data_IF_736075440315
#
_entry.id   IF_736075440315
#
_cell.length_a   1.000
_cell.length_b   1.000
_cell.length_c   1.000
_cell.angle_alpha   90.00
_cell.angle_beta   90.00
_cell.angle_gamma   90.00
#
_symmetry.space_group_name_H-M   'P 1'
#
loop_
_entity.id
_entity.type
_entity.pdbx_description
1 polymer ?
#
# COMPACT_ATOMS: atom_id res chain seq x y z
N UNK A 1 -24.37 -9.91 -2.10
CA UNK A 1 -25.50 -9.87 -0.86
C UNK A 1 -26.27 -9.49 -0.96
N UNK A 2 -26.65 -7.66 -1.22
CA UNK A 2 -27.70 -7.01 -1.87
C UNK A 2 -29.00 -7.77 -2.40
N UNK A 3 -28.69 -7.97 -3.48
CA UNK A 3 -29.78 -9.35 -4.20
C UNK A 3 -30.43 -10.52 -3.68
N UNK A 4 -29.55 -11.07 -2.69
CA UNK A 4 -29.94 -12.44 -1.77
C UNK A 4 -30.59 -11.89 -0.76
N UNK A 5 -30.70 -10.55 -0.23
CA UNK A 5 -31.29 -9.91 1.08
C UNK A 5 -32.88 -9.60 0.35
N UNK A 6 -32.76 -8.61 -0.80
CA UNK A 6 -34.02 -8.11 -1.29
C UNK A 6 -35.12 -9.17 -2.09
N UNK A 7 -34.31 -10.44 -2.56
CA UNK A 7 -35.34 -12.02 -2.55
C UNK A 7 -36.26 -12.66 -1.40
N UNK A 8 -35.51 -12.20 -0.54
CA UNK A 8 -36.01 -12.57 0.98
C UNK A 8 -37.04 -11.46 1.77
N UNK A 9 -37.11 -9.99 0.86
CA UNK A 9 -37.62 -8.98 1.25
C UNK A 9 -36.72 -8.15 2.76
N UNK A 10 -35.81 -8.29 2.65
CA UNK A 10 -34.96 -7.74 3.83
C UNK A 10 -34.38 -6.56 3.42
N UNK A 11 -33.88 -5.38 3.87
CA UNK A 11 -33.84 -4.30 3.09
C UNK A 11 -31.97 -3.80 3.92
N UNK A 12 -31.15 -3.73 2.82
CA UNK A 12 -29.75 -3.69 3.44
C UNK A 12 -29.59 -1.94 3.84
N UNK A 13 -29.29 -1.62 4.98
CA UNK A 13 -28.57 -0.26 5.36
C UNK A 13 -27.20 -0.05 4.59
N UNK A 14 -27.29 0.01 3.23
CA UNK A 14 -25.78 0.13 2.49
C UNK A 14 -24.85 1.63 2.93
N UNK A 15 -25.82 2.60 3.03
CA UNK A 15 -25.00 3.73 3.52
C UNK A 15 -24.46 3.77 5.22
N UNK A 16 -25.14 3.29 6.03
CA UNK A 16 -24.84 2.79 7.34
C UNK A 16 -23.48 1.60 6.97
N UNK A 17 -23.41 1.11 6.22
CA UNK A 17 -22.57 -0.02 6.04
C UNK A 17 -21.06 0.48 5.33
N UNK A 18 -21.46 1.73 4.56
CA UNK A 18 -20.23 2.08 3.82
C UNK A 18 -19.20 3.26 4.76
N UNK A 19 -20.14 3.87 5.59
CA UNK A 19 -20.06 4.89 6.28
C UNK A 19 -19.20 4.42 7.60
N UNK A 20 -19.52 3.04 8.75
CA UNK A 20 -19.07 2.40 9.02
C UNK A 20 -17.49 1.90 8.47
N UNK A 21 -17.68 1.05 7.40
CA UNK A 21 -16.43 0.37 6.67
C UNK A 21 -15.13 1.55 7.11
N UNK A 22 -15.74 3.10 6.18
CA UNK A 22 -14.74 4.07 6.45
C UNK A 22 -14.13 4.69 7.37
N UNK A 23 -14.40 4.70 8.46
CA UNK A 23 -14.58 4.76 9.92
C UNK A 23 -13.68 3.55 10.57
N UNK A 24 -13.74 2.12 10.09
CA UNK A 24 -13.05 1.41 10.56
C UNK A 24 -11.63 1.50 9.70
N UNK A 25 -11.81 1.90 8.37
CA UNK A 25 -10.30 1.86 7.35
C UNK A 25 -9.87 3.16 7.89
N UNK A 26 -10.14 4.16 8.27
CA UNK A 26 -9.50 5.48 9.40
C UNK A 26 -8.98 4.93 10.25
N UNK A 27 -9.83 4.49 11.39
CA UNK A 27 -9.06 4.14 12.46
C UNK A 27 -7.77 2.64 12.70
N UNK A 28 -8.14 1.96 11.31
CA UNK A 28 -6.67 0.96 11.25
C UNK A 28 -5.32 2.26 10.49
N UNK A 29 -5.82 2.81 9.83
CA UNK A 29 -4.85 3.38 9.51
C UNK A 29 -4.02 4.38 10.52
N UNK A 30 -4.82 5.01 11.49
CA UNK A 30 -4.52 5.82 12.70
C UNK A 30 -3.61 4.79 13.84
N UNK A 31 -4.62 3.71 13.40
CA UNK A 31 -3.57 2.54 14.75
C UNK A 31 -2.51 2.57 13.89
N UNK A 32 -1.94 1.91 12.71
CA UNK A 32 -0.82 1.66 11.91
C UNK A 32 0.46 2.89 12.06
N UNK A 33 -0.35 3.95 11.88
CA UNK A 33 0.49 5.50 12.03
C UNK A 33 1.03 5.25 13.75
N UNK A 34 0.50 4.93 14.55
CA UNK A 34 0.55 5.03 16.19
C UNK A 34 1.51 3.76 16.64
N UNK A 35 1.84 2.94 15.75
CA UNK A 35 3.11 1.89 16.07
C UNK A 35 4.41 2.32 15.54
N UNK A 36 5.24 3.42 16.73
CA UNK A 36 6.22 3.78 16.28
C UNK A 36 7.24 2.66 16.24
N UNK A 37 8.16 2.56 14.84
CA UNK A 37 8.62 1.41 14.19
C UNK A 37 8.61 1.19 12.84
N UNK A 38 8.60 2.20 12.09
CA UNK A 38 9.47 2.00 10.52
C UNK A 38 8.45 1.16 9.37
N UNK A 39 7.10 1.02 9.94
CA UNK A 39 6.61 0.29 8.59
C UNK A 39 5.61 1.17 7.99
N UNK A 40 5.82 1.76 6.90
CA UNK A 40 4.95 2.44 5.93
C UNK A 40 4.54 1.73 4.93
N UNK A 41 3.16 0.83 5.43
CA UNK A 41 2.55 -0.16 4.84
C UNK A 41 1.36 0.38 3.73
N UNK A 42 1.47 0.01 2.72
CA UNK A 42 1.05 0.12 1.62
C UNK A 42 -0.40 -0.70 1.19
N UNK A 43 -1.21 0.06 1.06
CA UNK A 43 -2.52 -0.18 1.49
C UNK A 43 -3.19 -0.55 0.09
N UNK A 44 -4.17 -1.64 -0.20
CA UNK A 44 -4.77 -1.95 -1.83
C UNK A 44 -5.49 -1.04 -1.60
N UNK A 45 -5.80 -0.06 -1.49
CA UNK A 45 -6.64 1.08 -2.43
C UNK A 45 -4.71 2.02 -2.94
N UNK A 46 -4.41 2.19 -2.42
CA UNK A 46 -2.82 3.07 -2.72
C UNK A 46 -2.12 2.04 -3.96
N UNK A 47 -1.90 0.40 -3.46
CA UNK A 47 -1.79 -0.54 -4.88
C UNK A 47 -2.43 -0.15 -6.00
N UNK A 48 -4.04 0.02 -5.77
CA UNK A 48 -5.17 -0.20 -6.92
C UNK A 48 -4.77 1.28 -7.89
N UNK A 49 -4.35 1.75 -6.94
CA UNK A 49 -4.81 3.72 -7.46
C UNK A 49 -3.18 3.61 -8.44
N UNK A 50 -1.86 3.24 -7.64
CA UNK A 50 -0.59 3.34 -8.51
C UNK A 50 -1.12 2.36 -9.67
N UNK A 51 -1.42 1.37 -9.88
CA UNK A 51 -2.07 0.65 -11.44
C UNK A 51 -2.97 1.36 -11.61
N UNK A 52 -3.42 2.41 -11.62
CA UNK A 52 -4.08 3.19 -12.50
C UNK A 52 -3.74 4.46 -13.13
N UNK A 53 -2.72 4.63 -12.18
CA UNK A 53 -1.70 6.08 -12.66
C UNK A 53 -0.35 5.39 -13.82
N UNK A 54 -0.21 4.29 -14.05
CA UNK A 54 -0.02 3.26 -14.76
C UNK A 54 1.27 3.17 -14.07
N UNK A 55 1.64 2.55 -12.71
CA UNK A 55 2.85 2.49 -12.47
C UNK A 55 2.69 0.90 -11.82
N UNK A 56 4.06 0.04 -12.78
CA UNK A 56 3.78 -1.21 -12.48
C UNK A 56 4.28 -2.22 -11.80
N UNK A 57 3.99 -3.26 -11.45
CA UNK A 57 4.62 -4.35 -10.20
C UNK A 57 6.18 -3.64 -10.52
N UNK A 58 6.83 -3.90 -9.43
CA UNK A 58 8.36 -3.54 -9.27
C UNK A 58 9.19 -4.68 -9.37
N UNK A 59 9.71 -4.86 -10.56
CA UNK A 59 10.81 -5.99 -10.30
C UNK A 59 11.82 -6.51 -9.63
N UNK A 60 11.40 -7.42 -9.07
CA UNK A 60 12.44 -7.71 -8.02
C UNK A 60 13.79 -9.08 -8.30
N UNK A 61 13.82 -8.58 -9.43
CA UNK A 61 14.49 -9.97 -10.09
C UNK A 61 16.04 -9.75 -9.61
N UNK A 62 16.95 -8.56 -9.56
CA UNK A 62 17.73 -7.97 -9.19
C UNK A 62 18.13 -8.23 -8.11
N UNK A 63 17.61 -8.48 -6.53
CA UNK A 63 17.43 -9.66 -5.68
C UNK A 63 18.73 -10.56 -5.72
N UNK A 64 18.84 -11.50 -6.71
CA UNK A 64 19.57 -12.43 -6.96
C UNK A 64 21.17 -12.02 -7.64
N UNK A 65 21.23 -11.05 -7.86
CA UNK A 65 22.32 -10.39 -8.44
C UNK A 65 23.38 -10.35 -7.79
N UNK A 66 24.38 -10.65 -7.35
CA UNK A 66 25.39 -10.18 -6.21
C UNK A 66 26.51 -9.76 -6.90
N UNK A 67 27.28 -8.69 -5.86
CA UNK A 67 28.49 -7.77 -6.13
C UNK A 67 28.16 -6.75 -7.61
N UNK A 68 26.87 -6.35 -7.91
CA UNK A 68 27.03 -5.32 -9.05
C UNK A 68 25.89 -4.36 -8.57
N UNK A 69 26.71 -2.80 -8.55
CA UNK A 69 25.40 -1.80 -8.44
C UNK A 69 24.50 -2.27 -9.15
N UNK A 70 22.75 -1.67 -8.51
CA UNK A 70 21.79 -1.60 -9.48
C UNK A 70 21.62 -0.18 -10.05
N UNK A 71 21.40 0.41 -10.60
CA UNK A 71 20.77 1.32 -10.87
C UNK A 71 18.98 1.32 -11.28
N UNK A 72 18.49 2.19 -10.76
CA UNK A 72 16.79 2.45 -10.86
C UNK A 72 15.96 3.68 -10.71
N UNK A 73 14.64 4.02 -11.48
CA UNK A 73 14.05 4.94 -11.43
C UNK A 73 12.89 4.68 -10.31
N UNK A 74 12.76 5.85 -9.27
CA UNK A 74 11.57 6.28 -8.84
C UNK A 74 9.78 6.56 -9.37
N UNK A 75 9.24 5.40 -8.91
CA UNK A 75 8.06 5.83 -10.07
C UNK A 75 7.22 6.72 -9.13
N UNK A 76 7.05 6.28 -7.48
CA UNK A 76 6.11 7.07 -7.44
C UNK A 76 6.71 7.12 -5.21
N UNK A 77 6.24 8.07 -4.55
CA UNK A 77 6.30 8.47 -3.07
C UNK A 77 5.57 8.18 -2.96
N UNK A 78 5.27 7.20 -1.66
CA UNK A 78 4.21 7.31 -0.75
C UNK A 78 4.17 7.50 0.91
N UNK A 79 3.26 8.46 1.67
CA UNK A 79 3.48 8.48 2.89
C UNK A 79 2.99 7.80 3.76
N UNK A 80 2.43 6.65 3.63
CA UNK A 80 1.43 5.56 4.38
C UNK A 80 0.21 6.07 4.25
N UNK A 81 -0.11 7.44 3.24
CA UNK A 81 -1.66 7.74 3.09
C UNK A 81 -2.28 8.82 2.18
N UNK A 82 -1.40 9.01 1.42
CA UNK A 82 -0.93 9.53 -0.28
C UNK A 82 0.00 8.91 -1.10
N UNK A 83 -0.24 9.58 -2.16
CA UNK A 83 1.13 9.40 -3.32
C UNK A 83 1.25 10.82 -3.21
N UNK A 84 2.37 11.41 -3.54
CA UNK A 84 2.77 12.53 -3.47
C UNK A 84 4.28 12.53 -4.75
N UNK A 85 4.64 13.83 -5.41
CA UNK A 85 5.56 13.81 -6.38
C UNK A 85 7.06 14.48 -5.35
N UNK A 86 6.45 15.45 -4.14
CA UNK A 86 7.66 15.95 -3.44
C UNK A 86 7.59 15.59 -2.27
N UNK A 87 8.76 15.68 -0.73
CA UNK A 87 8.60 15.30 0.47
C UNK A 87 9.41 16.13 1.16
N UNK A 88 9.50 16.63 2.64
CA UNK A 88 10.30 17.54 3.38
C UNK A 88 11.24 16.42 3.93
N UNK A 89 12.62 17.11 3.98
CA UNK A 89 13.76 16.62 4.43
C UNK A 89 12.99 16.37 6.61
N UNK A 90 13.12 14.89 6.50
CA UNK A 90 12.42 14.28 8.12
C UNK A 90 11.22 13.39 8.31
N UNK A 91 10.81 13.80 6.78
CA UNK A 91 9.49 13.13 6.16
C UNK A 91 10.02 11.44 6.02
N UNK A 92 9.00 10.78 6.80
CA UNK A 92 8.97 9.28 6.81
C UNK A 92 8.05 8.49 5.31
N UNK A 93 8.82 8.43 4.40
CA UNK A 93 8.29 8.19 2.69
C UNK A 93 8.63 6.66 2.64
N UNK A 94 7.81 5.90 2.12
CA UNK A 94 8.09 5.17 1.08
C UNK A 94 8.13 5.41 -0.28
N UNK A 95 9.19 4.67 -0.89
CA UNK A 95 9.51 4.65 -2.20
C UNK A 95 9.34 3.14 -3.00
N UNK A 96 8.59 3.96 -3.86
CA UNK A 96 7.84 2.85 -5.34
C UNK A 96 9.30 2.75 -6.36
N UNK A 97 9.74 1.65 -6.46
CA UNK A 97 10.76 1.69 -7.84
C UNK A 97 10.20 0.69 -8.67
N UNK A 98 10.92 0.99 -9.74
CA UNK A 98 11.00 0.35 -11.14
C UNK A 98 11.34 -0.78 -10.95
N UNK A 99 12.18 -1.18 -10.85
CA UNK A 99 13.32 -2.54 -10.15
C UNK A 99 13.96 -2.13 -8.79
N UNK A 100 14.38 -3.26 -8.21
CA UNK A 100 14.96 -3.52 -6.77
C UNK A 100 15.87 -4.55 -6.58
N UNK A 101 17.17 -4.42 -5.69
CA UNK A 101 18.14 -5.69 -5.77
C UNK A 101 17.29 -5.87 -4.14
N UNK A 102 16.47 -5.14 -3.54
CA UNK A 102 15.93 -5.36 -1.88
C UNK A 102 15.26 -6.74 -1.80
N UNK A 103 15.76 -7.30 -0.91
CA UNK A 103 14.62 -8.50 -0.28
C UNK A 103 13.83 -8.12 0.34
N UNK A 104 12.22 -8.01 -0.49
CA UNK A 104 10.93 -7.89 0.59
C UNK A 104 10.79 -9.31 1.02
N UNK A 105 10.34 -8.91 2.44
CA UNK A 105 9.93 -10.09 3.56
C UNK A 105 9.41 -10.88 2.99
N UNK A 106 9.86 -12.42 2.96
CA UNK A 106 9.45 -13.64 1.92
C UNK A 106 9.45 -14.71 2.71
N UNK A 107 8.87 -16.01 2.76
CA UNK A 107 9.37 -17.24 3.50
C UNK A 107 9.66 -17.25 4.48
N UNK A 108 9.51 -16.21 5.50
CA UNK A 108 9.72 -16.30 7.06
C UNK A 108 11.25 -15.37 6.95
N UNK A 109 11.82 -15.20 5.78
CA UNK A 109 12.97 -14.32 5.94
C UNK A 109 12.66 -12.81 6.17
N UNK A 110 13.59 -11.88 7.10
CA UNK A 110 13.33 -10.79 7.35
C UNK A 110 13.39 -9.75 6.02
N UNK A 111 13.26 -8.57 5.51
CA UNK A 111 13.48 -7.64 4.84
C UNK A 111 14.67 -6.94 4.89
N UNK A 112 15.71 -6.64 3.67
CA UNK A 112 16.87 -5.41 4.24
C UNK A 112 16.49 -4.03 4.20
#
# INVERSE_FOLDING_TARGET
>A
TQLMAEEIGLMVDVDGFNKVMKESKDRSRIAQKNQAGVAIVMDVDATSTLLKTGVTATDDSFKYIWHQDHETEVKAIYTGSALLETFASGDNVGLVLASTSFYAEQGGQIFD
#
